data_IF_892550801089
#
_entry.id   IF_892550801089
#
_cell.length_a   1.000
_cell.length_b   1.000
_cell.length_c   1.000
_cell.angle_alpha   90.00
_cell.angle_beta   90.00
_cell.angle_gamma   90.00
#
_symmetry.space_group_name_H-M   'P 1'
#
loop_
_entity.id
_entity.type
_entity.pdbx_description
1 polymer ?
#
# COMPACT_ATOMS: atom_id res chain seq x y z
N UNK A 1 5.85 17.04 11.78
CA UNK A 1 4.32 16.33 11.73
C UNK A 1 4.82 14.73 11.15
N UNK A 2 3.56 14.35 11.14
CA UNK A 2 3.18 12.48 10.37
C UNK A 2 4.00 11.62 10.51
N UNK A 3 5.70 12.08 11.92
CA UNK A 3 5.87 11.02 12.40
C UNK A 3 5.47 10.17 13.50
N UNK A 4 5.94 9.18 13.76
CA UNK A 4 5.66 7.99 14.81
C UNK A 4 6.67 7.20 14.95
N UNK A 5 6.89 7.09 16.55
CA UNK A 5 7.91 5.62 16.28
C UNK A 5 7.67 4.78 16.80
N UNK A 6 8.14 3.69 15.72
CA UNK A 6 7.79 2.37 15.58
C UNK A 6 8.80 1.42 16.54
N UNK A 7 7.67 0.68 17.78
CA UNK A 7 8.67 -0.37 18.72
C UNK A 7 9.43 -1.39 18.11
N UNK A 8 8.98 -2.10 16.68
CA UNK A 8 9.39 -3.43 16.35
C UNK A 8 10.90 -2.65 16.05
N UNK A 9 10.91 -1.43 15.28
CA UNK A 9 11.70 -0.46 14.45
C UNK A 9 13.16 -0.57 15.29
N UNK A 10 12.56 0.21 16.30
CA UNK A 10 12.83 1.16 17.52
C UNK A 10 13.33 2.22 17.23
N UNK A 11 12.64 2.87 16.27
CA UNK A 11 12.97 4.44 15.13
C UNK A 11 11.87 5.31 15.20
N UNK A 12 12.01 6.31 15.12
CA UNK A 12 10.85 7.41 14.67
C UNK A 12 11.18 7.52 12.91
N UNK A 13 9.92 7.20 12.71
CA UNK A 13 9.85 7.31 11.33
C UNK A 13 8.76 8.23 10.80
N UNK A 14 9.55 9.12 9.52
CA UNK A 14 8.97 10.25 8.75
C UNK A 14 7.07 9.76 8.18
N UNK A 15 6.63 10.55 7.86
CA UNK A 15 4.70 10.25 7.18
C UNK A 15 5.18 8.81 7.51
N UNK A 16 4.90 8.30 8.74
CA UNK A 16 4.89 7.02 9.11
C UNK A 16 3.56 6.19 8.62
N UNK A 17 3.87 5.54 7.64
CA UNK A 17 1.96 4.34 7.31
C UNK A 17 1.83 3.63 8.04
N UNK A 18 3.03 2.17 8.06
CA UNK A 18 3.10 0.92 9.19
C UNK A 18 4.14 0.97 8.68
N UNK A 19 4.47 -0.52 9.85
CA UNK A 19 5.29 -1.80 9.90
C UNK A 19 4.76 -2.58 9.40
N UNK A 20 6.01 -3.20 8.37
CA UNK A 20 5.09 -4.30 7.42
C UNK A 20 6.58 -5.65 7.29
N UNK A 21 5.61 -6.39 8.37
CA UNK A 21 6.53 -7.57 8.24
C UNK A 21 7.20 -8.59 6.87
N UNK A 22 6.01 -8.12 6.24
CA UNK A 22 6.80 -8.78 4.97
C UNK A 22 7.99 -8.38 4.01
N UNK A 23 8.16 -6.93 4.75
CA UNK A 23 9.52 -6.90 4.40
C UNK A 23 10.51 -6.15 5.21
N UNK A 24 9.95 -6.50 6.29
CA UNK A 24 10.48 -6.45 8.02
C UNK A 24 10.99 -5.51 8.42
N UNK A 25 10.53 -4.45 7.78
CA UNK A 25 10.32 -2.73 7.79
C UNK A 25 9.60 -2.16 8.40
N UNK A 26 9.74 -0.39 8.58
CA UNK A 26 8.51 0.33 8.02
C UNK A 26 8.58 0.86 6.93
N UNK A 27 7.17 0.85 6.30
CA UNK A 27 6.94 1.82 5.27
C UNK A 27 6.59 3.25 5.78
N UNK A 28 7.38 4.28 5.10
CA UNK A 28 7.07 5.59 5.41
C UNK A 28 7.64 6.35 4.22
N UNK A 29 8.21 7.93 4.69
CA UNK A 29 8.64 9.11 3.56
C UNK A 29 9.78 8.65 2.59
N UNK A 30 10.66 8.02 3.15
CA UNK A 30 12.02 7.32 2.28
C UNK A 30 11.27 5.93 1.20
N UNK A 31 10.43 5.45 1.52
CA UNK A 31 10.35 4.21 1.19
C UNK A 31 9.04 3.75 0.49
N UNK A 32 7.65 4.97 0.97
CA UNK A 32 6.09 4.62 0.44
C UNK A 32 6.39 4.22 -0.99
N UNK A 33 6.79 5.31 -1.64
CA UNK A 33 6.95 4.73 -3.18
C UNK A 33 7.38 3.50 -3.59
N UNK A 34 8.66 2.95 -2.99
CA UNK A 34 9.34 1.22 -3.50
C UNK A 34 8.19 0.61 -3.25
N UNK A 35 7.58 0.89 -1.90
CA UNK A 35 6.35 -0.44 -1.57
C UNK A 35 5.86 -0.12 -2.30
N UNK A 36 5.38 0.83 -2.75
CA UNK A 36 3.78 0.93 -4.14
C UNK A 36 4.59 -0.32 -5.40
N UNK A 37 5.36 0.54 -5.82
CA UNK A 37 6.46 -0.54 -6.82
C UNK A 37 6.58 -2.01 -6.69
N UNK A 38 6.97 -2.21 -5.40
CA UNK A 38 7.24 -3.38 -4.77
C UNK A 38 5.48 -4.45 -5.33
N UNK A 39 4.44 -3.75 -4.77
CA UNK A 39 3.18 -4.17 -4.97
C UNK A 39 2.81 -4.70 -6.03
N UNK A 40 3.17 -3.63 -7.10
CA UNK A 40 2.72 -3.51 -8.79
C UNK A 40 3.66 -4.75 -9.27
N UNK A 41 4.73 -4.59 -8.72
CA UNK A 41 5.75 -6.02 -9.57
C UNK A 41 5.19 -7.05 -9.05
N UNK A 42 5.11 -7.27 -7.70
CA UNK A 42 4.22 -8.51 -7.29
C UNK A 42 3.42 -8.85 -8.01
N UNK A 43 2.10 -8.20 -8.12
CA UNK A 43 1.03 -8.03 -8.76
C UNK A 43 0.95 -9.11 -10.17
N UNK A 44 2.53 -8.05 -10.83
CA UNK A 44 2.77 -8.58 -12.42
C UNK A 44 3.27 -9.97 -12.29
N UNK A 45 4.20 -10.20 -11.58
CA UNK A 45 4.63 -11.66 -11.14
C UNK A 45 3.72 -12.84 -10.79
N UNK A 46 2.78 -12.13 -10.06
CA UNK A 46 1.69 -13.58 -10.09
C UNK A 46 0.51 -13.41 -10.91
N UNK A 47 0.31 -12.51 -11.82
CA UNK A 47 -0.53 -12.90 -13.06
C UNK A 47 0.40 -13.46 -14.32
N UNK A 48 1.54 -13.17 -14.30
CA UNK A 48 2.42 -14.11 -15.17
C UNK A 48 3.04 -15.08 -14.51
N UNK A 49 2.74 -15.72 -13.22
CA UNK A 49 2.49 -17.13 -12.35
C UNK A 49 1.59 -18.13 -13.03
N UNK A 50 -0.03 -16.72 -13.01
CA UNK A 50 -1.27 -17.25 -13.19
C UNK A 50 -1.44 -18.13 -14.45
N UNK A 51 -0.89 -17.24 -15.54
CA UNK A 51 -0.58 -17.05 -17.01
C UNK A 51 0.46 -18.97 -17.30
N UNK A 52 1.38 -19.07 -16.51
CA UNK A 52 1.74 -19.48 -16.58
C UNK A 52 0.97 -21.45 -16.22
N UNK A 53 0.66 -21.39 -15.36
CA UNK A 53 0.19 -22.16 -14.92
C UNK A 53 -1.10 -22.96 -15.20
N UNK A 54 -2.17 -21.65 -15.92
CA UNK A 54 -2.82 -21.88 -16.79
C UNK A 54 -2.57 -22.31 -18.40
N UNK A 55 -1.59 -22.36 -19.02
CA UNK A 55 -1.22 -22.51 -20.17
C UNK A 55 -0.64 -24.09 -19.63
N UNK A 56 0.16 -24.34 -18.60
CA UNK A 56 0.59 -25.78 -18.43
C UNK A 56 -0.61 -27.09 -18.21
N UNK A 57 -2.21 -26.19 -18.52
CA UNK A 57 -2.90 -27.39 -17.95
C UNK A 57 -3.18 -28.69 -19.71
N UNK A 58 -3.17 -29.72 -19.39
CA UNK A 58 -2.70 -30.70 -20.03
C UNK A 58 -4.31 -31.78 -20.27
N UNK A 59 -4.62 -32.07 -21.41
CA UNK A 59 -5.40 -33.12 -21.80
C UNK A 59 -5.47 -34.46 -21.29
N UNK A 60 -6.34 -34.88 -20.98
CA UNK A 60 -6.39 -36.43 -20.31
C UNK A 60 -8.01 -36.92 -20.47
N UNK A 61 -7.95 -38.09 -21.33
CA UNK A 61 -9.14 -39.17 -21.37
C UNK A 61 -10.09 -39.11 -19.96
N UNK A 62 -10.72 -38.12 -19.61
CA UNK A 62 -11.53 -38.52 -18.40
C UNK A 62 -11.20 -38.08 -17.29
N UNK A 63 -12.21 -38.01 -16.39
CA UNK A 63 -11.99 -36.55 -15.21
C UNK A 63 -10.83 -37.24 -14.27
N UNK A 64 -10.66 -38.45 -14.02
CA UNK A 64 -9.75 -38.93 -13.20
C UNK A 64 -8.55 -38.54 -13.35
N UNK A 65 -8.15 -39.11 -14.46
CA UNK A 65 -6.61 -39.41 -14.95
C UNK A 65 -6.23 -37.67 -15.40
N UNK A 66 -7.23 -36.85 -15.46
CA UNK A 66 -7.11 -35.30 -16.11
C UNK A 66 -6.71 -34.75 -14.58
N UNK A 67 -7.41 -34.85 -13.52
CA UNK A 67 -7.77 -34.35 -12.38
C UNK A 67 -5.89 -34.92 -11.77
N UNK A 68 -5.96 -36.46 -12.05
CA UNK A 68 -4.24 -36.82 -11.53
C UNK A 68 -2.83 -35.98 -12.11
N UNK A 69 -3.16 -35.61 -13.87
CA UNK A 69 -2.33 -34.75 -14.55
C UNK A 69 -2.34 -33.25 -13.95
N UNK A 70 -3.25 -32.35 -13.36
CA UNK A 70 -3.07 -31.41 -13.24
C UNK A 70 -3.63 -30.83 -12.07
N UNK A 71 -3.75 -32.04 -11.35
CA UNK A 71 -4.15 -31.65 -9.68
C UNK A 71 -3.44 -30.22 -8.75
N UNK A 72 -2.09 -30.76 -9.10
CA UNK A 72 -1.05 -29.42 -8.42
C UNK A 72 -1.19 -28.71 -9.05
N UNK A 73 -1.60 -28.28 -10.76
CA UNK A 73 -1.61 -26.67 -11.20
C UNK A 73 -2.87 -26.24 -10.77
N UNK A 74 -3.63 -26.91 -10.43
CA UNK A 74 -5.15 -26.62 -9.94
C UNK A 74 -4.58 -25.65 -8.79
N UNK A 75 -3.86 -26.86 -7.67
CA UNK A 75 -3.98 -26.33 -6.52
C UNK A 75 -3.38 -25.17 -6.55
N UNK A 76 -2.23 -24.69 -7.20
CA UNK A 76 -1.18 -23.44 -7.33
C UNK A 76 -2.01 -22.21 -8.42
N UNK A 77 -2.59 -22.89 -9.13
CA UNK A 77 -3.65 -21.69 -9.51
C UNK A 77 -4.66 -21.21 -8.73
N UNK A 78 -5.49 -22.00 -7.76
CA UNK A 78 -5.72 -21.37 -6.78
C UNK A 78 -5.56 -20.58 -5.59
N UNK A 79 -3.79 -20.73 -5.13
CA UNK A 79 -3.14 -20.06 -4.02
C UNK A 79 -2.67 -18.89 -4.88
N UNK A 80 -2.29 -19.16 -6.28
CA UNK A 80 -2.09 -17.84 -6.69
C UNK A 80 -3.01 -16.35 -6.87
N UNK A 81 -4.13 -17.26 -7.40
CA UNK A 81 -5.14 -16.29 -7.35
C UNK A 81 -5.59 -15.34 -6.36
N UNK A 82 -5.87 -16.46 -4.98
CA UNK A 82 -5.94 -15.86 -3.61
C UNK A 82 -4.62 -15.05 -3.60
N UNK A 83 -3.48 -15.44 -4.02
CA UNK A 83 -2.89 -13.97 -3.77
C UNK A 83 -2.36 -12.63 -4.10
N UNK A 84 -3.11 -13.37 -5.73
CA UNK A 84 -3.31 -11.63 -6.83
C UNK A 84 -4.28 -10.91 -6.07
N UNK A 85 -5.12 -11.90 -5.63
CA UNK A 85 -6.39 -10.76 -5.19
C UNK A 85 -6.17 -10.26 -4.30
N UNK A 86 -5.80 -10.62 -3.09
CA UNK A 86 -4.89 -9.94 -1.54
C UNK A 86 -4.20 -9.05 -2.29
N UNK A 87 -3.05 -8.90 -3.07
CA UNK A 87 -1.95 -7.67 -3.54
C UNK A 87 -2.91 -7.07 -4.13
N UNK A 88 -3.65 -7.05 -5.30
CA UNK A 88 -4.99 -6.24 -5.74
C UNK A 88 -5.87 -5.27 -4.89
N UNK A 89 -5.96 -5.71 -3.73
CA UNK A 89 -6.74 -4.91 -2.77
C UNK A 89 -6.24 -4.28 -2.26
N UNK A 90 -4.42 -4.98 -1.59
CA UNK A 90 -3.73 -3.76 -0.67
C UNK A 90 -3.12 -2.75 -2.19
N UNK A 91 -2.88 -2.87 -3.26
CA UNK A 91 -2.42 -2.11 -3.96
C UNK A 91 -3.48 -0.64 -4.01
N UNK A 92 -4.68 -1.28 -4.51
CA UNK A 92 -5.96 -0.04 -4.55
C UNK A 92 -6.22 0.35 -3.42
N UNK A 93 -5.59 0.14 -2.61
CA UNK A 93 -6.32 0.86 -1.19
C UNK A 93 -5.01 2.07 -0.73
N UNK A 94 -3.92 1.38 -0.87
CA UNK A 94 -3.07 2.24 -0.97
C UNK A 94 -3.11 3.26 -1.67
N UNK A 95 -3.23 3.32 -3.09
CA UNK A 95 -3.31 4.06 -4.27
C UNK A 95 -4.83 5.00 -3.88
N UNK A 96 -5.32 4.36 -3.21
CA UNK A 96 -6.78 5.82 -2.41
C UNK A 96 -6.03 5.87 -1.85
N UNK A 97 -5.46 6.12 -0.42
CA UNK A 97 -5.12 6.45 0.32
C UNK A 97 -3.95 7.42 0.05
N UNK A 98 -2.90 6.75 -0.38
CA UNK A 98 -2.17 8.34 -1.39
C UNK A 98 -2.38 9.30 -2.47
N UNK A 99 -3.91 8.80 -3.35
CA UNK A 99 -4.82 9.99 -3.64
C UNK A 99 -5.51 10.63 -2.69
N UNK A 100 -5.51 10.44 -1.65
CA UNK A 100 -5.99 11.40 -0.39
C UNK A 100 -4.82 12.28 0.48
N UNK A 101 -3.63 11.62 0.28
CA UNK A 101 -2.38 12.40 0.98
C UNK A 101 -2.41 11.75 2.47
N UNK A 102 -3.34 10.62 2.56
CA UNK A 102 -3.83 10.01 3.89
C UNK A 102 -2.39 8.86 3.93
N UNK A 103 -2.07 8.49 5.00
CA UNK A 103 -1.04 7.32 5.95
C UNK A 103 -2.45 6.28 6.39
N UNK A 104 -1.73 4.97 5.87
CA UNK A 104 -2.66 3.98 6.79
C UNK A 104 -2.53 4.22 8.27
N UNK A 105 -1.37 4.37 8.66
CA UNK A 105 -1.51 5.07 10.29
C UNK A 105 -3.00 6.25 10.61
N UNK A 106 -2.69 7.03 9.71
CA UNK A 106 -4.02 8.47 9.93
C UNK A 106 -5.22 7.74 9.43
N UNK A 107 -5.42 6.92 8.55
CA UNK A 107 -6.77 6.33 8.33
C UNK A 107 -6.96 5.54 9.77
N UNK A 108 -6.06 4.87 10.01
CA UNK A 108 -6.99 3.73 11.05
C UNK A 108 -6.20 4.29 12.73
N UNK A 109 -5.98 5.45 12.35
CA UNK A 109 -5.66 5.95 13.78
C UNK A 109 -6.25 6.85 14.02
N UNK A 110 -7.00 7.96 13.29
CA UNK A 110 -7.36 9.72 13.67
C UNK A 110 -7.34 9.98 14.46
N UNK A 111 -7.87 8.80 15.41
CA UNK A 111 -8.37 9.78 16.37
C UNK A 111 -7.17 10.00 17.89
N UNK A 112 -6.26 9.03 17.73
CA UNK A 112 -4.84 9.34 18.78
C UNK A 112 -3.53 10.48 18.13
N UNK A 113 -4.19 10.88 16.84
CA UNK A 113 -3.00 11.66 16.28
C UNK A 113 -2.95 13.34 16.88
N UNK A 114 -2.68 13.45 17.40
CA UNK A 114 -2.28 14.92 17.83
C UNK A 114 -2.29 16.22 17.06
N UNK A 115 -1.83 15.92 15.96
CA UNK A 115 -1.76 16.97 15.02
C UNK A 115 -3.35 17.05 13.76
N UNK A 116 -4.08 15.96 14.24
CA UNK A 116 -5.52 15.71 13.61
C UNK A 116 -6.66 15.81 14.54
N UNK A 117 -6.54 16.18 15.93
CA UNK A 117 -7.27 16.36 16.77
C UNK A 117 -7.93 17.99 16.60
N UNK A 118 -7.26 18.21 15.71
CA UNK A 118 -7.76 20.02 15.79
C UNK A 118 -8.59 20.17 14.37
N UNK A 119 -8.33 19.12 13.47
CA UNK A 119 -9.34 19.21 12.59
C UNK A 119 -11.03 18.84 12.27
N UNK A 120 -11.69 19.01 11.49
CA UNK A 120 -13.16 18.02 11.69
C UNK A 120 -12.99 16.83 11.49
N UNK A 121 -13.98 15.92 11.93
CA UNK A 121 -14.32 14.65 11.51
C UNK A 121 -13.84 14.66 9.79
N UNK A 122 -14.17 15.38 9.20
CA UNK A 122 -13.98 14.40 7.64
C UNK A 122 -12.83 15.50 6.87
N UNK A 123 -12.00 16.05 7.86
CA UNK A 123 -10.91 17.39 6.85
C UNK A 123 -9.85 16.80 7.05
N UNK A 124 -9.19 16.67 5.65
CA UNK A 124 -7.49 16.15 5.43
C UNK A 124 -6.76 17.24 5.33
N UNK A 125 -5.65 18.01 6.18
CA UNK A 125 -4.79 19.11 5.79
C UNK A 125 -3.85 19.19 4.92
N UNK A 126 -3.85 17.48 4.58
CA UNK A 126 -2.71 17.29 3.54
C UNK A 126 -3.55 16.94 2.10
N UNK A 127 -4.57 17.27 2.15
CA UNK A 127 -5.54 17.07 0.36
C UNK A 127 -5.11 18.10 -0.02
N UNK A 128 -4.44 18.47 -1.34
CA UNK A 128 -4.44 18.84 -2.21
C UNK A 128 -5.28 18.69 -4.04
N UNK A 129 -6.33 17.63 -3.99
CA UNK A 129 -6.90 17.39 -4.52
C UNK A 129 -6.36 15.81 -5.53
N UNK A 130 -6.72 15.05 -5.53
CA UNK A 130 -6.37 14.13 -6.30
C UNK A 130 -5.06 13.97 -7.36
N UNK A 131 -5.41 14.37 -8.35
CA UNK A 131 -3.90 14.48 -9.32
C UNK A 131 -3.11 15.24 -9.08
N UNK A 132 -3.25 16.22 -8.18
CA UNK A 132 -2.27 17.19 -7.52
C UNK A 132 -1.64 16.20 -6.02
N UNK A 133 -1.85 15.10 -5.18
CA UNK A 133 -1.32 14.42 -3.98
C UNK A 133 -0.63 13.15 -5.32
N UNK A 134 -1.44 12.46 -6.47
CA UNK A 134 -0.54 11.17 -7.23
C UNK A 134 0.78 12.30 -7.46
N UNK A 135 0.73 13.57 -8.54
CA UNK A 135 1.78 13.91 -8.50
C UNK A 135 3.02 14.49 -7.97
N UNK A 136 2.29 14.68 -6.51
CA UNK A 136 3.67 14.97 -5.66
C UNK A 136 3.74 13.43 -4.71
N UNK A 137 3.20 12.46 -5.33
CA UNK A 137 3.67 11.76 -4.22
C UNK A 137 4.63 10.48 -5.46
N UNK A 138 4.33 10.33 -6.59
CA UNK A 138 4.82 9.40 -7.55
C UNK A 138 6.47 11.04 -8.43
N UNK A 139 6.22 11.70 -9.24
CA UNK A 139 6.64 12.58 -9.46
C UNK A 139 7.55 13.62 -8.45
N UNK A 140 7.21 14.25 -7.52
CA UNK A 140 8.06 15.22 -6.39
C UNK A 140 9.20 13.66 -5.47
N UNK A 141 10.26 14.31 -5.86
CA UNK A 141 11.86 13.65 -5.17
C UNK A 141 12.49 14.55 -4.13
N UNK A 142 11.94 14.10 -2.81
CA UNK A 142 12.23 14.99 -1.97
C UNK A 142 11.76 14.48 -0.69
N UNK A 143 12.35 14.77 0.73
CA UNK A 143 11.62 14.73 1.68
C UNK A 143 10.55 16.37 2.08
N UNK A 144 9.33 16.32 2.66
CA UNK A 144 8.89 17.62 2.36
C UNK A 144 8.66 18.03 3.91
N UNK A 145 8.73 19.00 4.14
CA UNK A 145 8.85 19.80 5.21
C UNK A 145 7.33 19.91 5.74
N UNK A 146 6.81 18.74 6.61
CA UNK A 146 5.38 18.39 6.73
C UNK A 146 4.75 19.78 7.78
N UNK A 147 5.70 20.51 8.15
CA UNK A 147 5.45 21.62 8.98
C UNK A 147 4.68 22.62 8.39
N UNK A 148 5.30 23.13 7.32
CA UNK A 148 4.84 24.42 5.88
C UNK A 148 3.66 24.00 5.68
N UNK A 149 3.50 22.83 5.72
CA UNK A 149 1.78 22.38 4.80
C UNK A 149 0.76 22.74 5.48
N UNK A 150 1.10 22.50 7.03
CA UNK A 150 0.05 22.71 8.15
C UNK A 150 -0.11 24.08 8.57
N UNK A 151 0.50 24.74 8.57
CA UNK A 151 0.60 26.37 8.38
C UNK A 151 -0.18 27.38 7.53
N UNK A 152 0.04 26.71 6.27
CA UNK A 152 -0.55 27.74 5.03
C UNK A 152 -2.12 27.60 4.67
N UNK A 153 -2.59 27.44 5.95
CA UNK A 153 -3.97 27.22 5.72
C UNK A 153 -4.79 27.94 6.97
N UNK A 154 -4.46 28.76 7.66
CA UNK A 154 -4.71 29.50 8.20
C UNK A 154 -5.08 29.09 10.10
N UNK A 155 -3.79 28.30 10.95
CA UNK A 155 -4.12 28.85 12.39
C UNK A 155 -3.06 29.34 12.66
N UNK A 156 -2.56 30.88 13.41
CA UNK A 156 -1.87 31.39 14.12
C UNK A 156 -1.42 30.80 14.57
N UNK A 157 0.21 30.98 15.10
CA UNK A 157 1.59 30.20 15.98
C UNK A 157 0.63 30.56 17.21
N UNK A 158 0.38 29.42 18.03
CA UNK A 158 0.14 29.02 19.20
C UNK A 158 1.31 29.80 20.42
#
# INVERSE_FOLDING_TARGET
MRAKHCQTCRRCVRRYDHHCPWIENCVGERNHRWFLLYLAVQLLVLLWGLHIAWTGLGSAPGWAPWLRANGVLLAVLVVLLLLALVVLLLLGSHLYLVSLNTTTWEFMARHRISYLKHCGADENPFDRGGVRNLWGFFCVWGTVVWEQVYFREGSDPV
#
